data_IF_736446654707
#
_entry.id   IF_736446654707
#
_cell.length_a   1.000
_cell.length_b   1.000
_cell.length_c   1.000
_cell.angle_alpha   90.00
_cell.angle_beta   90.00
_cell.angle_gamma   90.00
#
_symmetry.space_group_name_H-M   'P 1'
#
loop_
_entity.id
_entity.type
_entity.pdbx_description
1 polymer ?
#
# COMPACT_ATOMS: atom_id res chain seq x y z
N UNK A 1 28.36 40.39 1.31
CA UNK A 1 27.28 39.85 2.27
C UNK A 1 27.80 38.52 2.56
N UNK A 2 28.46 38.47 3.37
CA UNK A 2 28.82 36.97 4.15
C UNK A 2 28.10 36.22 4.79
N UNK A 3 27.56 34.11 3.62
CA UNK A 3 26.72 33.91 4.61
C UNK A 3 27.40 32.89 5.91
N UNK A 4 27.14 32.78 6.40
CA UNK A 4 27.86 31.97 7.66
C UNK A 4 26.72 30.77 7.85
N UNK A 5 27.43 29.51 7.72
CA UNK A 5 26.66 28.52 7.80
C UNK A 5 26.70 28.46 9.37
N UNK A 6 25.41 28.19 10.31
CA UNK A 6 26.07 27.40 11.49
C UNK A 6 25.51 25.43 11.21
N UNK A 7 26.21 24.78 11.37
CA UNK A 7 26.44 23.68 11.25
C UNK A 7 26.71 23.39 13.19
N UNK A 8 25.12 23.04 13.64
CA UNK A 8 25.03 22.40 15.20
C UNK A 8 25.00 20.93 15.29
N UNK A 9 26.30 20.15 14.94
CA UNK A 9 26.31 19.18 15.51
C UNK A 9 27.13 19.27 16.46
N UNK A 10 27.23 19.39 18.20
CA UNK A 10 28.14 19.24 19.02
C UNK A 10 27.85 18.00 19.61
N UNK A 11 28.98 16.78 18.96
CA UNK A 11 29.16 15.74 19.90
C UNK A 11 30.49 15.89 20.83
N UNK A 12 29.80 15.53 21.99
CA UNK A 12 30.69 15.66 23.00
C UNK A 12 30.81 14.43 23.18
N UNK A 13 32.73 14.24 22.88
CA UNK A 13 33.55 13.00 23.20
C UNK A 13 33.95 13.16 24.57
N UNK A 14 33.17 12.37 25.39
CA UNK A 14 33.93 11.70 26.64
C UNK A 14 34.68 10.49 26.08
N UNK A 15 36.08 10.32 26.12
CA UNK A 15 36.47 9.28 26.82
C UNK A 15 36.46 7.83 27.35
N UNK A 16 36.42 6.82 26.83
CA UNK A 16 35.96 5.59 27.60
C UNK A 16 35.06 5.31 27.53
N UNK A 17 35.08 4.26 26.42
CA UNK A 17 34.04 2.83 26.26
C UNK A 17 34.63 2.32 25.06
N UNK A 18 35.33 0.65 25.65
CA UNK A 18 35.98 0.41 23.97
C UNK A 18 34.96 0.07 22.99
N UNK A 19 35.28 0.20 21.55
CA UNK A 19 35.51 -0.67 20.61
C UNK A 19 34.29 -0.77 19.87
N UNK A 20 33.67 0.26 19.44
CA UNK A 20 33.44 0.21 18.16
C UNK A 20 33.10 1.72 17.00
N UNK A 21 34.48 2.00 16.63
CA UNK A 21 34.63 3.23 15.80
C UNK A 21 34.19 2.83 14.64
N UNK A 22 32.50 3.31 14.65
CA UNK A 22 31.93 3.37 13.58
C UNK A 22 32.39 4.49 13.00
N UNK A 23 32.98 4.70 11.46
CA UNK A 23 33.81 5.66 11.15
C UNK A 23 32.60 6.33 10.49
N UNK A 24 32.85 7.97 10.62
CA UNK A 24 32.11 8.95 9.66
C UNK A 24 31.45 8.66 8.14
N UNK A 25 32.64 8.32 7.26
CA UNK A 25 32.43 7.23 6.42
C UNK A 25 31.74 6.29 6.11
N UNK A 26 31.41 5.41 7.20
CA UNK A 26 30.67 4.11 7.34
C UNK A 26 29.01 4.95 7.24
N UNK A 27 28.92 5.74 8.49
CA UNK A 27 27.47 6.14 8.45
C UNK A 27 26.99 6.91 7.00
N UNK A 28 27.66 7.35 6.12
CA UNK A 28 27.33 8.18 5.44
C UNK A 28 27.40 7.14 4.10
N UNK A 29 27.87 5.94 4.08
CA UNK A 29 27.69 4.75 3.30
C UNK A 29 26.29 4.44 3.39
N UNK A 30 25.90 4.04 4.93
CA UNK A 30 24.88 3.46 4.82
C UNK A 30 23.61 4.24 4.85
N UNK A 31 23.67 5.64 4.93
CA UNK A 31 22.19 6.78 4.45
C UNK A 31 22.64 6.79 3.42
N UNK A 32 23.23 6.68 2.56
CA UNK A 32 22.93 7.11 1.10
C UNK A 32 22.30 5.05 0.24
N UNK A 33 22.71 3.88 1.30
CA UNK A 33 22.52 3.03 0.70
C UNK A 33 20.80 2.71 1.30
N UNK A 34 20.19 3.33 2.37
CA UNK A 34 18.82 3.24 3.05
C UNK A 34 18.52 4.17 1.84
N UNK A 35 19.01 5.65 1.48
CA UNK A 35 18.14 6.53 0.80
C UNK A 35 17.69 5.88 -0.68
N UNK A 36 18.67 4.78 -1.23
CA UNK A 36 18.83 4.84 -2.79
C UNK A 36 18.10 3.33 -2.36
N UNK A 37 17.80 2.35 -1.36
CA UNK A 37 16.54 1.44 -1.20
C UNK A 37 15.32 2.24 -1.41
N UNK A 38 14.83 2.97 -0.57
CA UNK A 38 13.99 3.70 -0.55
C UNK A 38 12.81 4.51 -1.63
N UNK A 39 14.14 5.10 -2.21
CA UNK A 39 14.29 5.30 -3.90
C UNK A 39 14.04 3.86 -4.51
N UNK A 40 14.45 2.31 -4.77
CA UNK A 40 13.92 1.38 -4.79
C UNK A 40 12.49 0.98 -5.42
N UNK A 41 12.21 1.18 -4.06
CA UNK A 41 10.99 0.57 -3.49
C UNK A 41 9.72 1.88 -4.21
N UNK A 42 9.79 3.08 -4.36
CA UNK A 42 9.51 4.78 -5.06
C UNK A 42 8.48 3.89 -5.96
N UNK A 43 7.27 4.45 -6.22
CA UNK A 43 6.13 3.66 -7.36
C UNK A 43 4.92 3.45 -7.55
N UNK A 44 4.70 2.99 -8.09
CA UNK A 44 2.98 2.29 -8.20
C UNK A 44 3.30 0.42 -8.22
N UNK A 45 2.48 0.23 -7.47
CA UNK A 45 2.80 -1.32 -7.27
C UNK A 45 1.50 -1.54 -7.43
N UNK A 46 1.38 -3.02 -7.59
CA UNK A 46 0.22 -3.76 -7.38
C UNK A 46 0.32 -5.21 -6.79
N UNK A 47 -0.79 -5.22 -5.74
CA UNK A 47 -0.77 -6.18 -4.51
C UNK A 47 -1.90 -7.06 -5.02
N UNK A 48 -2.01 -8.58 -4.33
CA UNK A 48 -2.67 -9.17 -4.04
C UNK A 48 -2.84 -10.23 -2.67
N UNK A 49 -3.70 -10.31 -2.01
CA UNK A 49 -3.88 -10.35 -0.82
C UNK A 49 -4.53 -12.24 -1.35
N UNK A 50 -4.48 -13.14 -0.33
CA UNK A 50 -4.86 -14.26 -0.69
C UNK A 50 -5.35 -14.49 0.69
N UNK A 51 -6.84 -14.02 0.45
CA UNK A 51 -7.97 -14.70 1.75
C UNK A 51 -8.16 -15.71 1.89
N UNK A 52 -8.07 -16.96 1.00
CA UNK A 52 -8.57 -17.96 1.14
C UNK A 52 -7.81 -18.90 -0.49
N UNK A 53 -6.98 -19.75 0.05
CA UNK A 53 -6.66 -20.87 -1.17
C UNK A 53 -7.68 -20.64 -2.39
N UNK A 54 -6.96 -19.94 -3.35
CA UNK A 54 -7.24 -19.42 -4.69
C UNK A 54 -8.36 -18.06 -5.01
N UNK A 55 -8.65 -17.65 -3.95
CA UNK A 55 -9.04 -16.33 -3.87
C UNK A 55 -7.79 -15.05 -3.37
N UNK A 56 -7.93 -14.36 -4.33
CA UNK A 56 -7.22 -13.43 -4.33
C UNK A 56 -7.94 -11.95 -4.41
N UNK A 57 -7.05 -11.12 -3.65
CA UNK A 57 -8.13 -9.95 -3.67
C UNK A 57 -6.84 -8.92 -3.90
N UNK A 58 -7.14 -8.17 -5.64
CA UNK A 58 -6.60 -7.56 -5.85
C UNK A 58 -6.26 -5.93 -5.55
N UNK A 59 -5.31 -5.46 -5.34
CA UNK A 59 -5.37 -4.09 -5.08
C UNK A 59 -4.17 -3.17 -5.75
N UNK A 60 -4.05 -1.43 -5.73
CA UNK A 60 -2.86 -0.78 -6.60
C UNK A 60 -2.56 0.25 -5.04
N UNK A 61 -1.27 0.29 -5.23
CA UNK A 61 -0.80 1.15 -3.84
C UNK A 61 0.59 2.00 -5.20
N UNK A 62 1.22 3.05 -3.88
CA UNK A 62 2.25 3.68 -4.61
C UNK A 62 3.12 4.29 -2.55
N UNK A 63 4.36 3.72 -3.19
CA UNK A 63 5.22 4.37 -2.56
C UNK A 63 5.69 5.39 -2.88
N UNK A 64 5.55 6.75 -1.97
CA UNK A 64 5.72 7.90 -2.68
C UNK A 64 6.23 8.53 -0.85
N UNK A 65 6.68 9.81 -1.41
CA UNK A 65 7.20 10.83 -0.16
C UNK A 65 5.93 11.56 0.42
N UNK A 66 5.62 11.57 1.93
CA UNK A 66 4.52 12.13 2.39
C UNK A 66 5.28 13.32 3.33
N UNK A 67 4.12 13.63 4.55
CA UNK A 67 4.97 14.88 5.20
C UNK A 67 6.01 14.49 5.44
N UNK A 68 6.48 16.15 5.65
CA UNK A 68 8.52 15.85 6.13
C UNK A 68 9.06 15.06 5.34
N UNK A 69 8.79 14.45 3.73
CA UNK A 69 9.58 14.08 2.83
C UNK A 69 9.62 12.59 3.40
N UNK A 70 9.01 12.61 4.39
CA UNK A 70 9.15 10.96 4.91
C UNK A 70 8.63 9.45 4.06
N UNK A 71 8.99 8.57 3.63
CA UNK A 71 8.44 7.39 3.15
C UNK A 71 7.02 7.37 3.25
N UNK A 72 6.43 6.71 2.95
CA UNK A 72 4.57 6.88 3.03
C UNK A 72 4.04 5.70 1.80
N UNK A 73 2.71 5.52 1.87
CA UNK A 73 2.13 4.31 1.26
C UNK A 73 0.75 5.60 1.02
N UNK A 74 0.92 5.37 -0.16
CA UNK A 74 -0.57 5.58 -1.11
C UNK A 74 -1.71 4.47 -1.45
N UNK A 75 -3.00 4.34 -0.96
CA UNK A 75 -3.58 3.25 -2.02
C UNK A 75 -4.29 3.94 -2.98
N UNK A 76 -4.70 3.04 -4.20
CA UNK A 76 -5.24 3.90 -5.11
C UNK A 76 -6.20 3.23 -5.33
N UNK A 77 -7.57 3.92 -5.26
CA UNK A 77 -9.02 3.67 -5.65
C UNK A 77 -9.97 4.30 -7.28
N UNK A 78 -9.76 3.68 -8.02
CA UNK A 78 -9.81 4.48 -8.96
C UNK A 78 -9.23 5.84 -9.58
N UNK A 79 -10.43 6.61 -9.07
CA UNK A 79 -9.43 8.33 -9.39
C UNK A 79 -9.17 8.70 -7.83
N UNK A 80 -9.74 7.95 -7.15
CA UNK A 80 -9.17 8.15 -5.66
C UNK A 80 -7.49 7.75 -5.14
N UNK A 81 -6.86 8.62 -4.34
CA UNK A 81 -5.66 8.35 -3.89
C UNK A 81 -5.58 8.98 -2.10
N UNK A 82 -5.54 7.62 -1.18
CA UNK A 82 -5.71 8.13 0.21
C UNK A 82 -4.56 7.88 0.47
N UNK A 83 -4.01 8.42 2.08
CA UNK A 83 -3.23 8.16 2.88
C UNK A 83 -3.28 7.25 3.76
N UNK A 84 -2.17 6.23 3.28
CA UNK A 84 -2.40 4.42 4.16
C UNK A 84 -1.30 4.34 5.03
N UNK A 85 -0.22 4.91 5.09
CA UNK A 85 0.79 4.97 6.29
C UNK A 85 2.19 4.77 5.93
N UNK A 86 2.93 5.13 7.08
CA UNK A 86 4.60 4.85 7.12
C UNK A 86 5.26 3.88 6.84
N UNK A 87 6.33 4.14 5.61
CA UNK A 87 7.16 2.61 5.20
C UNK A 87 8.30 3.00 6.56
N UNK A 88 8.81 2.20 6.60
CA UNK A 88 10.28 1.79 7.03
C UNK A 88 11.10 0.68 6.35
N UNK A 89 12.13 0.87 5.76
CA UNK A 89 12.82 -0.11 4.92
C UNK A 89 14.08 -0.85 5.55
N UNK A 90 14.74 -1.69 5.64
CA UNK A 90 15.49 -2.30 6.32
C UNK A 90 16.27 -3.43 5.45
N UNK A 91 17.33 -3.42 4.68
CA UNK A 91 17.60 -4.10 3.71
C UNK A 91 16.82 -4.75 2.71
N UNK A 92 16.50 -5.88 2.65
CA UNK A 92 15.42 -6.42 1.54
C UNK A 92 13.44 -6.43 2.37
N UNK A 93 13.92 -5.90 3.86
CA UNK A 93 12.45 -6.12 4.58
C UNK A 93 11.92 -4.49 4.56
N UNK A 94 10.46 -4.48 3.89
CA UNK A 94 10.23 -3.54 4.10
C UNK A 94 8.74 -3.55 5.09
N UNK A 95 8.93 -2.54 6.12
CA UNK A 95 7.78 -2.74 7.41
C UNK A 95 6.87 -1.45 6.76
N UNK A 96 5.28 -1.75 6.53
CA UNK A 96 4.31 -0.55 6.04
C UNK A 96 3.61 -0.72 7.07
N UNK A 97 3.38 0.16 8.49
CA UNK A 97 2.25 0.63 9.35
C UNK A 97 1.44 1.06 8.89
N UNK A 98 -0.11 0.88 8.97
CA UNK A 98 -1.14 1.07 8.55
C UNK A 98 -1.67 2.20 9.58
N UNK A 99 -1.63 3.80 8.52
CA UNK A 99 -2.35 4.36 9.96
C UNK A 99 -3.58 4.15 10.81
N UNK A 100 -4.63 3.60 9.87
CA UNK A 100 -6.12 3.58 10.28
C UNK A 100 -6.32 1.94 11.25
N UNK A 101 -5.35 1.20 11.12
CA UNK A 101 -5.57 -0.25 11.10
C UNK A 101 -4.24 -0.47 11.99
N UNK A 102 -4.67 -1.45 13.64
CA UNK A 102 -3.28 -2.05 14.00
C UNK A 102 -2.75 -3.35 12.97
N UNK A 103 -2.91 -3.48 11.87
CA UNK A 103 -2.09 -3.77 10.89
C UNK A 103 -0.70 -3.28 10.23
N UNK A 104 -0.06 -4.49 9.41
CA UNK A 104 1.16 -3.88 8.68
C UNK A 104 0.83 -5.22 7.90
N UNK A 105 1.82 -4.29 6.73
CA UNK A 105 2.77 -5.08 5.35
C UNK A 105 3.81 -5.47 6.25
N UNK A 106 4.35 -6.59 5.89
CA UNK A 106 5.61 -6.80 6.63
C UNK A 106 6.00 -7.96 5.06
N UNK A 107 6.85 -7.48 3.99
CA UNK A 107 7.31 -7.54 3.18
C UNK A 107 8.88 -8.09 2.86
N UNK A 108 9.09 -8.60 2.08
CA UNK A 108 10.49 -8.61 1.45
C UNK A 108 10.64 -8.01 0.03
N UNK A 109 11.54 -7.24 -0.49
CA UNK A 109 11.38 -6.91 -1.23
C UNK A 109 12.91 -8.05 -2.37
N UNK A 110 12.48 -8.24 -3.53
CA UNK A 110 13.41 -8.87 -4.36
C UNK A 110 13.31 -8.13 -6.06
N UNK A 111 14.14 -7.89 -6.62
CA UNK A 111 13.93 -7.34 -7.21
C UNK A 111 12.49 -6.26 -7.65
N UNK A 112 11.40 -6.29 -8.69
CA UNK A 112 10.21 -5.70 -8.88
C UNK A 112 9.50 -6.62 -7.93
N UNK A 113 9.43 -7.37 -7.55
CA UNK A 113 8.13 -8.08 -6.22
C UNK A 113 8.64 -7.76 -4.67
N UNK A 114 7.22 -7.52 -4.37
CA UNK A 114 7.31 -7.88 -3.13
C UNK A 114 6.98 -8.85 -2.18
N UNK A 115 6.46 -10.24 -1.21
CA UNK A 115 6.07 -11.11 -0.97
C UNK A 115 6.57 -10.74 0.82
N UNK A 116 5.48 -11.14 1.16
CA UNK A 116 5.00 -11.47 2.69
C UNK A 116 3.94 -11.65 3.11
N UNK A 117 3.26 -10.71 4.37
CA UNK A 117 1.82 -11.08 4.25
C UNK A 117 1.02 -9.88 5.12
N UNK A 118 -0.29 -9.35 5.13
CA UNK A 118 -0.59 -8.68 6.00
C UNK A 118 -1.03 -9.54 7.53
N UNK A 119 -0.08 -8.76 8.92
CA UNK A 119 -0.62 -9.26 9.98
C UNK A 119 -0.83 -8.02 10.99
N UNK A 120 -1.12 -8.36 12.34
CA UNK A 120 -1.68 -7.45 12.95
C UNK A 120 -0.15 -6.85 14.02
N UNK A 121 -0.07 -5.45 13.97
CA UNK A 121 1.32 -5.40 14.77
C UNK A 121 1.41 -6.09 15.71
N UNK A 122 2.84 -6.25 16.04
CA UNK A 122 3.50 -7.06 17.12
C UNK A 122 2.60 -8.30 17.43
N UNK A 123 2.00 -8.82 16.55
CA UNK A 123 1.42 -10.53 16.61
C UNK A 123 2.40 -11.69 16.20
N UNK A 124 2.72 -12.65 16.87
CA UNK A 124 3.41 -13.83 16.71
C UNK A 124 1.89 -14.68 15.08
N UNK A 125 1.35 -14.33 15.15
CA UNK A 125 -0.26 -14.97 14.38
C UNK A 125 0.31 -14.98 12.72
N UNK A 126 0.32 -15.87 12.19
CA UNK A 126 0.19 -15.64 10.50
C UNK A 126 -0.56 -15.21 10.01
N UNK A 127 -0.39 -13.64 9.24
CA UNK A 127 -0.69 -12.64 8.35
C UNK A 127 -1.98 -13.45 7.33
N UNK A 128 -2.30 -12.68 7.01
CA UNK A 128 -2.90 -12.55 5.38
C UNK A 128 -1.80 -12.67 3.62
N UNK A 129 -1.50 -13.88 3.46
CA UNK A 129 -0.42 -13.68 2.53
C UNK A 129 -0.45 -12.82 1.61
N UNK A 130 0.57 -11.73 1.20
CA UNK A 130 0.83 -10.74 0.01
C UNK A 130 2.21 -10.79 -0.85
N UNK A 131 1.67 -10.63 -2.14
CA UNK A 131 2.44 -10.21 -2.83
C UNK A 131 1.78 -9.05 -3.70
N UNK A 132 3.23 -8.37 -3.96
CA UNK A 132 3.31 -7.00 -5.30
C UNK A 132 4.14 -7.09 -6.02
N UNK A 133 3.77 -6.16 -6.99
CA UNK A 133 4.71 -6.28 -8.27
C UNK A 133 4.67 -4.88 -9.01
N UNK A 134 5.96 -4.00 -9.58
CA UNK A 134 5.87 -3.09 -9.53
C UNK A 134 5.44 -2.40 -11.00
N UNK A 135 5.47 -1.52 -10.76
CA UNK A 135 5.37 -0.72 -12.37
C UNK A 135 3.53 -1.61 -13.15
N UNK A 136 2.78 -1.96 -12.27
CA UNK A 136 1.49 -2.55 -12.81
C UNK A 136 0.49 -1.64 -12.19
N UNK A 137 -0.64 -0.67 -13.21
CA UNK A 137 -1.25 0.08 -12.68
C UNK A 137 -2.98 -0.49 -12.65
N UNK A 138 -3.11 -1.53 -13.10
CA UNK A 138 -4.42 -2.55 -13.32
C UNK A 138 -4.77 -2.59 -11.97
N UNK A 139 -5.93 -2.83 -11.67
CA UNK A 139 -6.76 -3.35 -10.82
C UNK A 139 -6.46 -5.25 -10.91
N UNK A 140 -7.40 -4.87 -11.87
CA UNK A 140 -8.13 -6.38 -12.96
C UNK A 140 -7.65 -6.32 -13.86
N UNK A 141 -6.98 -7.92 -14.26
CA UNK A 141 -6.48 -7.91 -15.51
C UNK A 141 -7.44 -7.43 -16.96
N UNK A 142 -7.35 -6.86 -17.54
CA UNK A 142 -7.74 -6.69 -18.89
C UNK A 142 -8.25 -7.88 -19.26
N UNK A 143 -9.14 -8.03 -20.12
CA UNK A 143 -9.93 -9.28 -20.43
C UNK A 143 -9.95 -9.02 -22.07
N UNK A 144 -8.93 -9.91 -22.84
CA UNK A 144 -8.97 -9.50 -24.21
C UNK A 144 -10.69 -10.22 -24.98
N UNK A 145 -11.35 -9.80 -25.73
CA UNK A 145 -12.54 -10.03 -26.41
C UNK A 145 -13.31 -8.62 -25.90
N UNK A 146 -14.52 -8.53 -26.65
CA UNK A 146 -15.65 -7.50 -26.24
C UNK A 146 -16.21 -8.09 -25.03
N UNK A 147 -16.97 -7.24 -24.49
CA UNK A 147 -17.59 -7.38 -22.87
C UNK A 147 -18.77 -8.37 -23.01
N UNK A 148 -19.15 -9.36 -22.23
CA UNK A 148 -19.84 -9.99 -22.20
C UNK A 148 -21.37 -9.48 -22.22
N UNK A 149 -21.88 -8.49 -21.96
CA UNK A 149 -22.94 -7.83 -21.73
C UNK A 149 -22.44 -6.16 -21.18
N UNK A 150 -23.50 -5.25 -21.15
CA UNK A 150 -23.55 -4.03 -20.87
C UNK A 150 -24.45 -4.32 -19.55
N UNK A 151 -23.89 -4.24 -18.53
CA UNK A 151 -24.66 -3.57 -17.02
C UNK A 151 -24.31 -2.55 -16.50
N UNK A 152 -24.27 -1.33 -17.20
CA UNK A 152 -24.48 -0.02 -16.57
C UNK A 152 -25.48 0.35 -16.32
N UNK A 153 -25.82 0.78 -15.15
CA UNK A 153 -27.09 1.27 -14.08
C UNK A 153 -27.70 1.64 -12.85
N UNK A 154 -28.83 1.78 -12.86
CA UNK A 154 -28.70 1.74 -11.04
C UNK A 154 -29.57 0.39 -10.76
N UNK A 155 -29.52 0.04 -9.70
CA UNK A 155 -30.17 -0.97 -8.89
C UNK A 155 -30.55 -1.11 -8.18
N UNK A 156 -31.40 -1.57 -7.46
CA UNK A 156 -31.99 -2.14 -5.92
C UNK A 156 -31.52 -2.95 -5.39
N UNK A 157 -30.46 -3.09 -4.33
CA UNK A 157 -29.53 -4.26 -3.82
C UNK A 157 -30.07 -4.23 -2.17
N UNK A 158 -29.84 -5.83 -2.26
CA UNK A 158 -30.22 -6.16 -0.81
C UNK A 158 -28.89 -6.83 -0.76
N UNK A 159 -28.33 -6.28 1.01
CA UNK A 159 -27.19 -7.51 1.24
C UNK A 159 -28.20 -8.30 2.26
N UNK A 160 -27.49 -9.71 2.06
CA UNK A 160 -27.86 -10.73 3.56
C UNK A 160 -27.09 -10.76 4.01
N UNK A 161 -26.45 -10.74 5.66
CA UNK A 161 -25.68 -11.11 6.15
C UNK A 161 -26.19 -12.97 6.93
N UNK A 162 -25.29 -12.96 7.58
CA UNK A 162 -25.39 -14.61 7.80
C UNK A 162 -26.28 -14.76 8.72
N UNK A 163 -26.51 -13.43 9.42
CA UNK A 163 -27.78 -13.59 10.94
C UNK A 163 -28.97 -13.06 10.48
N UNK A 164 -28.99 -13.46 9.14
CA UNK A 164 -30.26 -13.04 8.40
C UNK A 164 -30.59 -11.31 8.34
N UNK A 165 -29.86 -10.39 8.59
CA UNK A 165 -30.39 -9.16 8.60
C UNK A 165 -30.47 -8.79 7.25
N UNK A 166 -31.29 -8.05 6.91
CA UNK A 166 -31.40 -7.63 5.36
C UNK A 166 -31.04 -6.27 5.35
N UNK A 167 -29.77 -5.71 4.29
CA UNK A 167 -29.68 -3.89 4.61
C UNK A 167 -30.15 -3.80 2.75
N UNK A 168 -30.85 -2.58 2.72
CA UNK A 168 -31.43 -1.87 1.11
C UNK A 168 -29.89 -1.11 1.36
N UNK A 169 -29.61 -1.42 -0.38
CA UNK A 169 -28.78 -0.05 -1.01
C UNK A 169 -29.46 0.16 -2.13
N UNK A 170 -28.60 1.25 -3.15
CA UNK A 170 -28.78 1.25 -4.41
C UNK A 170 -27.51 1.06 -4.94
N UNK A 171 -26.96 -0.04 -6.45
CA UNK A 171 -26.27 0.03 -6.99
C UNK A 171 -25.89 0.66 -8.01
N UNK A 172 -25.19 1.92 -8.30
CA UNK A 172 -24.50 2.46 -9.62
C UNK A 172 -23.23 1.96 -10.13
N UNK A 173 -23.97 1.57 -11.59
CA UNK A 173 -22.58 0.57 -12.25
C UNK A 173 -22.52 1.66 -13.68
N UNK A 174 -21.02 1.68 -13.93
CA UNK A 174 -21.11 2.54 -15.02
C UNK A 174 -20.04 1.49 -15.74
N UNK A 175 -19.95 1.29 -16.81
CA UNK A 175 -18.89 0.24 -17.86
C UNK A 175 -18.93 1.04 -19.06
N UNK A 176 -17.03 1.18 -19.28
CA UNK A 176 -16.59 0.64 -20.31
C UNK A 176 -15.69 -0.38 -20.68
N UNK A 177 -16.42 -0.53 -22.25
CA UNK A 177 -16.17 -1.77 -22.98
C UNK A 177 -16.15 -2.92 -21.97
N UNK A 178 -14.98 -3.51 -21.22
CA UNK A 178 -14.73 -4.47 -19.99
C UNK A 178 -14.47 -4.18 -18.76
N UNK A 179 -14.12 -2.50 -18.65
CA UNK A 179 -13.71 -1.99 -17.43
C UNK A 179 -15.70 -1.42 -16.53
N UNK A 180 -15.54 -1.96 -15.48
CA UNK A 180 -16.90 -1.92 -14.65
C UNK A 180 -16.72 -0.88 -13.64
N UNK A 181 -17.10 -0.11 -12.99
CA UNK A 181 -16.62 0.68 -11.94
C UNK A 181 -17.87 0.64 -10.92
N UNK A 182 -18.14 0.24 -9.95
CA UNK A 182 -19.30 0.37 -9.05
C UNK A 182 -19.36 0.85 -7.75
N UNK A 183 -20.90 1.47 -7.49
CA UNK A 183 -20.77 2.26 -6.09
C UNK A 183 -22.02 1.87 -5.74
N UNK A 184 -22.25 1.81 -4.14
CA UNK A 184 -23.09 1.31 -3.48
C UNK A 184 -23.82 2.06 -2.31
N UNK A 185 -24.80 2.85 -2.70
CA UNK A 185 -25.27 3.72 -1.80
C UNK A 185 -25.75 3.22 -0.94
N UNK A 186 -25.57 3.65 0.56
CA UNK A 186 -25.99 2.90 1.89
C UNK A 186 -26.45 3.96 2.76
N UNK A 187 -27.40 3.62 3.69
CA UNK A 187 -27.58 4.33 4.88
C UNK A 187 -26.76 4.45 5.74
N UNK A 188 -26.04 3.38 6.11
CA UNK A 188 -25.06 3.08 6.90
C UNK A 188 -23.32 3.96 6.46
N UNK A 189 -23.39 3.86 5.07
CA UNK A 189 -22.48 4.87 4.25
C UNK A 189 -21.90 4.16 3.31
N UNK A 190 -21.63 4.70 2.11
CA UNK A 190 -21.66 4.46 0.53
C UNK A 190 -20.04 3.48 0.28
N UNK A 191 -19.92 2.49 -0.27
CA UNK A 191 -19.08 1.47 -0.41
C UNK A 191 -18.81 2.42 -2.37
N UNK A 192 -17.63 3.15 -2.72
CA UNK A 192 -17.59 4.21 -3.76
C UNK A 192 -15.90 3.17 -4.16
N UNK A 193 -16.38 3.27 -5.54
CA UNK A 193 -14.90 3.18 -6.15
C UNK A 193 -14.96 1.70 -6.60
N UNK A 194 -15.57 0.53 -6.09
CA UNK A 194 -15.36 -0.53 -6.62
C UNK A 194 -15.20 -0.93 -8.40
N UNK A 195 -14.00 -1.37 -8.37
CA UNK A 195 -13.75 -1.69 -9.83
C UNK A 195 -14.34 -3.48 -10.26
N UNK A 196 -14.56 -3.77 -11.30
CA UNK A 196 -14.07 -5.15 -11.91
C UNK A 196 -13.74 -5.18 -13.72
N UNK A 197 -13.88 -5.81 -14.09
CA UNK A 197 -13.76 -6.68 -15.38
C UNK A 197 -14.92 -7.17 -16.19
N UNK A 198 -15.61 -7.35 -16.72
CA UNK A 198 -16.79 -8.20 -17.63
C UNK A 198 -16.34 -8.40 -19.08
#
# INVERSE_FOLDING_TARGET
MRFRFVSLLSIFFLPGFAGIEHSFSDTIQEMRNEQSRLIAIEGKWRGEFEIRPGLKVPFVFEFAKGRNNNPYIYFLNGDERFEGGSVKQVNDSVIVSLDQFDNEFALKLAGDVLSGELRKQNSSTPGTPLTAKKNLNYRFKEISGAAAANVSGTYDITFKATNGSEEKAVGLFTQEGNKLKGTFLRITGDSRYLEGTI
#
